data_IF_632640485669
#
_entry.id   IF_632640485669
#
_cell.length_a   1.000
_cell.length_b   1.000
_cell.length_c   1.000
_cell.angle_alpha   90.00
_cell.angle_beta   90.00
_cell.angle_gamma   90.00
#
_symmetry.space_group_name_H-M   'P 1'
#
loop_
_entity.id
_entity.type
_entity.pdbx_description
1 polymer ?
#
# COMPACT_ATOMS: atom_id res chain seq x y z
N UNK A 1 -31.32 -0.14 -23.77
CA UNK A 1 -32.09 0.65 -23.89
C UNK A 1 -33.97 0.37 -23.47
N UNK A 2 -33.92 -1.20 -23.45
CA UNK A 2 -34.98 -1.72 -23.39
C UNK A 2 -36.11 -1.65 -21.89
N UNK A 3 -34.83 -1.83 -20.86
CA UNK A 3 -35.25 -2.29 -19.77
C UNK A 3 -35.63 -0.71 -18.77
N UNK A 4 -35.30 -0.26 -18.69
CA UNK A 4 -35.63 1.18 -18.41
C UNK A 4 -36.97 1.88 -19.12
N UNK A 5 -37.28 1.18 -20.32
CA UNK A 5 -38.44 1.51 -21.05
C UNK A 5 -39.77 0.68 -20.84
N UNK A 6 -39.38 -0.71 -20.39
CA UNK A 6 -40.15 -1.61 -20.80
C UNK A 6 -40.96 -1.21 -18.91
N UNK A 7 -39.78 -1.35 -18.02
CA UNK A 7 -40.03 -1.23 -16.18
C UNK A 7 -40.58 -0.08 -16.38
N UNK A 8 -40.69 1.05 -16.70
CA UNK A 8 -40.91 2.40 -16.71
C UNK A 8 -40.02 3.12 -15.38
N UNK A 9 -38.75 2.36 -15.15
CA UNK A 9 -37.91 2.57 -13.57
C UNK A 9 -37.15 3.67 -13.63
N UNK A 10 -36.79 4.30 -12.79
CA UNK A 10 -35.46 4.96 -12.60
C UNK A 10 -34.16 4.19 -12.58
N UNK A 11 -33.43 3.86 -13.63
CA UNK A 11 -31.86 3.33 -13.46
C UNK A 11 -30.95 3.84 -13.62
N UNK A 12 -29.93 4.09 -13.22
CA UNK A 12 -28.53 4.69 -13.15
C UNK A 12 -27.75 3.28 -13.18
N UNK A 13 -26.45 3.86 -13.78
CA UNK A 13 -25.21 2.31 -13.93
C UNK A 13 -24.43 3.46 -14.46
N UNK A 14 -23.06 2.75 -13.54
CA UNK A 14 -21.64 3.78 -14.38
C UNK A 14 -20.89 2.26 -13.97
N UNK A 15 -19.74 2.70 -14.52
CA UNK A 15 -18.39 1.37 -14.57
C UNK A 15 -17.32 1.79 -15.08
N UNK A 16 -16.33 1.75 -14.14
CA UNK A 16 -14.77 2.20 -14.67
C UNK A 16 -13.80 0.84 -14.59
N UNK A 17 -13.05 0.65 -15.85
CA UNK A 17 -12.10 -0.32 -15.56
C UNK A 17 -11.25 0.44 -15.00
N UNK A 18 -10.61 -0.58 -14.12
CA UNK A 18 -8.90 -0.15 -13.31
C UNK A 18 -8.34 0.20 -14.44
N UNK A 19 -7.72 0.15 -15.21
CA UNK A 19 -6.68 0.48 -15.82
C UNK A 19 -7.36 0.77 -17.15
N UNK A 20 -8.29 1.46 -17.41
CA UNK A 20 -8.69 2.50 -18.47
C UNK A 20 -8.16 3.83 -17.85
N UNK A 21 -7.71 4.34 -18.72
CA UNK A 21 -6.96 5.95 -18.82
C UNK A 21 -7.95 6.86 -19.17
N UNK A 22 -9.18 6.48 -19.79
CA UNK A 22 -10.22 7.24 -20.14
C UNK A 22 -11.25 7.60 -18.93
N UNK A 23 -11.82 8.51 -18.81
CA UNK A 23 -13.53 8.63 -18.27
C UNK A 23 -13.88 7.66 -18.31
N UNK A 24 -14.99 7.55 -17.17
CA UNK A 24 -16.45 6.18 -16.52
C UNK A 24 -17.27 6.43 -17.75
N UNK A 25 -17.41 5.44 -17.94
CA UNK A 25 -18.87 5.28 -18.98
C UNK A 25 -20.31 5.28 -17.15
N UNK A 26 -21.40 5.91 -18.19
CA UNK A 26 -22.12 6.05 -17.19
C UNK A 26 -23.84 6.15 -17.77
N UNK A 27 -24.97 5.20 -17.19
CA UNK A 27 -26.17 5.37 -18.34
C UNK A 27 -27.11 5.87 -17.08
N UNK A 28 -27.72 6.43 -17.58
CA UNK A 28 -28.91 7.22 -16.71
C UNK A 28 -30.09 6.91 -17.70
N UNK A 29 -31.38 7.04 -16.78
CA UNK A 29 -32.19 6.32 -17.87
C UNK A 29 -33.21 8.02 -18.03
N UNK A 30 -33.91 8.00 -19.22
CA UNK A 30 -34.74 9.24 -19.45
C UNK A 30 -35.36 9.92 -18.52
N UNK A 31 -36.66 8.96 -17.79
CA UNK A 31 -37.15 9.41 -16.95
C UNK A 31 -36.36 10.12 -15.41
N UNK A 32 -34.95 9.80 -15.26
CA UNK A 32 -34.16 10.05 -14.22
C UNK A 32 -33.98 11.25 -14.16
N UNK A 33 -33.32 11.32 -15.68
CA UNK A 33 -32.79 12.39 -16.32
C UNK A 33 -33.46 14.39 -16.30
N UNK A 34 -34.72 13.86 -16.11
CA UNK A 34 -35.73 14.38 -16.84
C UNK A 34 -36.13 15.36 -15.45
N UNK A 35 -36.67 13.96 -14.88
CA UNK A 35 -37.00 14.23 -12.90
C UNK A 35 -36.31 14.42 -11.78
N UNK A 36 -34.74 14.54 -12.09
CA UNK A 36 -33.72 14.16 -11.21
C UNK A 36 -32.31 14.97 -11.94
N UNK A 37 -32.28 15.93 -12.87
CA UNK A 37 -31.01 15.84 -13.31
C UNK A 37 -30.15 16.44 -12.33
N UNK A 38 -30.15 17.52 -11.96
CA UNK A 38 -29.14 17.58 -10.98
C UNK A 38 -28.73 16.75 -9.61
N UNK A 39 -29.40 16.29 -9.32
CA UNK A 39 -29.07 14.63 -8.63
C UNK A 39 -28.62 14.32 -8.96
N UNK A 40 -28.59 13.65 -10.40
CA UNK A 40 -27.95 12.48 -11.26
C UNK A 40 -26.93 13.23 -11.59
N UNK A 41 -26.41 14.30 -12.00
CA UNK A 41 -25.24 15.14 -11.59
C UNK A 41 -24.64 15.00 -10.46
N UNK A 42 -24.57 14.91 -9.67
CA UNK A 42 -24.36 14.68 -8.21
C UNK A 42 -23.38 13.32 -7.99
N UNK A 43 -24.60 12.32 -8.64
CA UNK A 43 -24.11 11.03 -8.14
C UNK A 43 -23.08 10.87 -9.02
N UNK A 44 -23.17 11.40 -10.30
CA UNK A 44 -22.19 10.84 -11.46
C UNK A 44 -20.57 11.65 -10.95
N UNK A 45 -20.83 12.92 -10.21
CA UNK A 45 -19.53 13.42 -9.58
C UNK A 45 -18.98 12.56 -8.51
N UNK A 46 -19.60 12.25 -7.53
CA UNK A 46 -19.58 11.28 -6.45
C UNK A 46 -18.77 10.12 -7.03
N UNK A 47 -19.41 9.50 -7.88
CA UNK A 47 -18.93 8.09 -8.77
C UNK A 47 -17.65 8.45 -9.07
N UNK A 48 -17.54 9.79 -9.56
CA UNK A 48 -16.31 9.62 -9.91
C UNK A 48 -15.07 9.77 -9.13
N UNK A 49 -15.24 10.97 -7.97
CA UNK A 49 -14.06 10.99 -6.73
C UNK A 49 -14.47 9.43 -6.05
N UNK A 50 -15.09 8.55 -5.88
CA UNK A 50 -14.70 7.19 -5.69
C UNK A 50 -14.11 6.51 -6.40
N UNK A 51 -14.12 6.61 -7.97
CA UNK A 51 -13.48 5.53 -8.53
C UNK A 51 -11.49 6.00 -8.58
N UNK A 52 -11.49 7.68 -8.50
CA UNK A 52 -10.22 8.23 -8.31
C UNK A 52 -9.77 8.04 -6.96
N UNK A 53 -10.49 7.75 -5.77
CA UNK A 53 -9.78 7.16 -4.85
C UNK A 53 -9.64 5.90 -4.36
N UNK A 54 -10.08 4.77 -5.27
CA UNK A 54 -10.00 3.68 -5.71
C UNK A 54 -8.28 3.64 -6.41
N UNK A 55 -8.38 3.83 -7.52
CA UNK A 55 -7.45 4.29 -8.43
C UNK A 55 -5.94 4.68 -8.03
N UNK A 56 -6.10 5.40 -7.06
CA UNK A 56 -5.05 6.03 -6.24
C UNK A 56 -4.94 5.32 -4.57
N UNK A 57 -5.59 4.99 -4.50
CA UNK A 57 -5.39 3.85 -3.22
C UNK A 57 -4.08 2.84 -3.18
N UNK A 58 -3.47 2.24 -4.33
CA UNK A 58 -2.72 1.24 -4.16
C UNK A 58 -1.56 2.10 -4.69
N UNK A 59 -1.34 2.86 -5.16
CA UNK A 59 -0.34 4.00 -4.98
C UNK A 59 0.18 4.29 -3.97
N UNK A 60 -0.70 4.59 -3.17
CA UNK A 60 -0.14 5.35 -1.76
C UNK A 60 0.36 3.72 -0.91
N UNK A 61 -0.52 2.75 -0.92
CA UNK A 61 -0.33 1.35 -0.36
C UNK A 61 1.27 0.92 -0.77
N UNK A 62 1.59 1.01 -2.20
CA UNK A 62 2.43 0.70 -2.67
C UNK A 62 3.94 2.14 -2.45
N UNK A 63 4.08 2.87 -2.07
CA UNK A 63 4.44 4.05 -1.36
C UNK A 63 5.36 3.70 -0.23
N UNK A 64 3.91 3.79 0.74
CA UNK A 64 4.29 3.28 1.69
C UNK A 64 4.94 1.91 2.28
N UNK A 65 4.37 0.68 1.68
CA UNK A 65 5.21 -0.57 1.78
C UNK A 65 6.68 -0.22 1.12
N UNK A 66 7.15 0.62 0.11
CA UNK A 66 8.08 0.96 0.01
C UNK A 66 9.20 1.98 1.09
N UNK A 67 8.80 2.62 1.56
CA UNK A 67 9.20 3.41 3.27
C UNK A 67 9.09 2.30 4.29
N UNK A 68 8.38 1.95 4.19
CA UNK A 68 8.62 0.43 5.50
C UNK A 68 9.62 -0.69 4.66
N UNK A 69 9.73 -0.92 3.18
CA UNK A 69 11.27 -1.70 2.94
C UNK A 69 12.12 -0.54 3.61
N UNK A 70 12.16 0.24 3.17
CA UNK A 70 13.51 1.49 3.57
C UNK A 70 13.75 1.44 4.92
N UNK A 71 13.21 1.42 5.54
CA UNK A 71 13.13 1.89 6.92
C UNK A 71 13.66 0.52 7.66
N UNK A 72 13.32 -0.70 7.43
CA UNK A 72 13.34 -2.06 7.67
C UNK A 72 15.05 -2.37 7.55
N UNK A 73 15.46 -1.69 6.15
CA UNK A 73 16.72 -2.10 5.46
C UNK A 73 17.35 -1.54 6.58
N UNK A 74 17.42 -0.33 6.58
CA UNK A 74 18.12 0.66 7.40
C UNK A 74 18.41 -0.28 9.30
N UNK A 75 17.47 -0.50 9.79
CA UNK A 75 17.35 -1.20 10.72
C UNK A 75 17.87 -2.30 10.83
N UNK A 76 17.97 -3.16 10.13
CA UNK A 76 18.79 -4.26 9.73
C UNK A 76 20.38 -3.95 9.45
N UNK A 77 20.73 -2.91 8.49
CA UNK A 77 22.11 -2.49 8.50
C UNK A 77 22.75 -2.35 10.17
N UNK A 78 21.53 -1.21 11.08
CA UNK A 78 22.40 -0.89 11.80
C UNK A 78 22.28 -2.29 12.94
N UNK A 79 21.82 -2.96 13.13
CA UNK A 79 21.87 -4.04 13.74
C UNK A 79 23.18 -5.58 13.06
N UNK A 80 23.47 -5.27 12.20
CA UNK A 80 24.45 -6.05 11.58
C UNK A 80 25.88 -5.10 11.66
N UNK A 81 25.65 -3.85 11.91
CA UNK A 81 26.38 -3.03 12.44
C UNK A 81 27.37 -3.78 13.54
N UNK A 82 25.91 -3.51 14.63
CA UNK A 82 25.78 -4.04 16.28
C UNK A 82 26.31 -5.38 16.71
N UNK A 83 26.31 -6.06 15.59
CA UNK A 83 26.44 -7.78 16.04
C UNK A 83 27.84 -7.62 15.29
N UNK A 84 28.50 -7.14 14.45
CA UNK A 84 29.73 -7.25 13.70
C UNK A 84 30.92 -6.80 15.22
N UNK A 85 30.55 -5.38 15.80
CA UNK A 85 31.05 -4.62 16.95
C UNK A 85 31.29 -5.79 18.14
N UNK A 86 30.06 -6.59 18.51
CA UNK A 86 30.38 -7.55 19.39
C UNK A 86 30.72 -8.72 19.21
N UNK A 87 30.54 -9.40 17.92
CA UNK A 87 32.07 -10.30 17.56
C UNK A 87 33.31 -10.17 18.02
N UNK A 88 33.72 -8.85 17.08
CA UNK A 88 35.07 -8.33 17.79
C UNK A 88 35.63 -7.64 19.11
N UNK A 89 34.62 -7.73 20.08
CA UNK A 89 34.50 -7.25 21.33
C UNK A 89 34.72 -9.23 22.19
N UNK A 90 34.29 -9.96 21.31
CA UNK A 90 34.29 -10.91 22.10
C UNK A 90 35.02 -11.64 21.44
N UNK A 91 35.97 -11.83 20.56
CA UNK A 91 36.96 -12.16 19.79
C UNK A 91 38.52 -11.54 20.67
N UNK A 92 38.35 -10.49 20.70
CA UNK A 92 39.45 -9.89 21.59
C UNK A 92 39.54 -10.37 23.24
N UNK A 93 38.13 -11.19 23.88
CA UNK A 93 38.44 -11.16 25.22
C UNK A 93 38.51 -12.52 25.36
N UNK A 94 38.36 -13.04 24.24
CA UNK A 94 38.69 -14.69 23.95
C UNK A 94 39.76 -14.61 23.80
N UNK A 95 40.76 -14.00 23.35
CA UNK A 95 42.31 -14.02 22.86
C UNK A 95 42.92 -13.22 23.92
N UNK A 96 42.37 -12.71 24.89
CA UNK A 96 42.96 -12.18 26.55
C UNK A 96 42.55 -13.52 27.28
N UNK A 97 41.15 -13.94 27.78
CA UNK A 97 40.99 -15.32 27.92
C UNK A 97 42.61 -16.38 27.46
N UNK A 98 42.77 -16.74 26.56
CA UNK A 98 43.74 -17.58 25.59
C UNK A 98 45.05 -17.07 26.55
N UNK A 99 45.39 -15.69 26.15
CA UNK A 99 46.62 -15.22 27.36
C UNK A 99 46.92 -15.21 28.52
N UNK A 100 45.99 -15.23 29.61
CA UNK A 100 45.81 -15.24 30.68
C UNK A 100 45.60 -16.92 31.25
N UNK A 101 44.87 -17.60 30.11
CA UNK A 101 44.73 -19.24 30.14
C UNK A 101 46.36 -20.02 30.72
N UNK A 102 47.45 -19.32 29.54
CA UNK A 102 48.35 -20.19 28.93
C UNK A 102 49.40 -19.60 29.53
N UNK A 103 49.25 -17.80 30.43
CA UNK A 103 50.03 -18.11 31.89
C UNK A 103 49.93 -18.30 33.04
N UNK A 104 48.75 -18.46 33.50
CA UNK A 104 48.55 -19.52 34.53
C UNK A 104 48.55 -20.74 34.78
N UNK A 105 48.85 -21.79 33.75
CA UNK A 105 48.64 -22.94 33.16
C UNK A 105 48.27 -23.90 33.74
N UNK A 106 46.81 -23.22 33.39
CA UNK A 106 45.42 -23.79 34.17
C UNK A 106 45.32 -24.42 32.51
N UNK A 107 45.50 -25.54 31.89
CA UNK A 107 45.34 -26.25 31.01
C UNK A 107 44.84 -27.31 31.97
N UNK A 108 43.32 -27.52 31.61
CA UNK A 108 42.65 -29.40 31.91
C UNK A 108 43.09 -30.15 30.97
#
# INVERSE_FOLDING_TARGET
ECVSKETNGWLFFAAQHPNAAGQFVHYASSRLRREAKDDTKELVKQFQATINALMNAPRKDALEMGRVLESSCQELAQKEEEVRRQDDEIREKDALLAKYKGMLGIEK
#
